data_IF_545567233196
#
_entry.id   IF_545567233196
#
_cell.length_a   1.000
_cell.length_b   1.000
_cell.length_c   1.000
_cell.angle_alpha   90.00
_cell.angle_beta   90.00
_cell.angle_gamma   90.00
#
_symmetry.space_group_name_H-M   'P 1'
#
loop_
_entity.id
_entity.type
_entity.pdbx_description
1 polymer ?
#
# COMPACT_ATOMS: atom_id res chain seq x y z
N UNK A 1 -12.57 1.90 -16.74
CA UNK A 1 -12.98 0.41 -16.61
C UNK A 1 -14.61 1.72 -15.83
N UNK A 2 -15.82 1.26 -16.02
CA UNK A 2 -17.03 1.30 -15.64
C UNK A 2 -18.05 1.19 -14.91
N UNK A 3 -18.03 1.17 -13.62
CA UNK A 3 -18.75 0.10 -13.13
C UNK A 3 -20.23 1.14 -12.22
N UNK A 4 -20.50 0.23 -11.42
CA UNK A 4 -21.98 1.05 -10.32
C UNK A 4 -21.53 2.19 -9.72
N UNK A 5 -20.11 2.81 -8.86
CA UNK A 5 -19.90 3.52 -8.42
C UNK A 5 -19.36 4.83 -9.14
N UNK A 6 -19.04 4.46 -10.88
CA UNK A 6 -18.52 5.49 -11.27
C UNK A 6 -16.99 5.19 -12.84
N UNK A 7 -16.30 5.75 -12.61
CA UNK A 7 -14.78 4.93 -13.52
C UNK A 7 -14.13 4.82 -12.62
N UNK A 8 -13.01 3.85 -12.88
CA UNK A 8 -11.90 3.45 -12.10
C UNK A 8 -10.63 3.71 -13.31
N UNK A 9 -9.93 4.46 -12.98
CA UNK A 9 -8.63 4.91 -14.01
C UNK A 9 -7.79 3.41 -13.99
N UNK A 10 -7.31 2.75 -14.81
CA UNK A 10 -5.68 2.37 -14.65
C UNK A 10 -4.77 2.33 -15.78
N UNK A 11 -3.98 2.17 -15.70
CA UNK A 11 -2.33 2.11 -16.75
C UNK A 11 -2.28 0.55 -17.02
N UNK A 12 -2.28 0.34 -18.13
CA UNK A 12 -1.41 -0.68 -18.88
C UNK A 12 -0.19 -0.65 -19.09
N UNK A 13 1.29 -1.37 -18.64
CA UNK A 13 2.75 -1.25 -19.27
C UNK A 13 2.81 -2.30 -19.82
N UNK A 14 3.60 -2.33 -21.02
CA UNK A 14 3.78 -3.61 -21.46
C UNK A 14 2.49 -4.04 -22.41
N UNK A 15 3.06 -5.21 -22.55
CA UNK A 15 1.56 -5.97 -23.37
C UNK A 15 0.65 -7.17 -23.20
N UNK A 16 -0.43 -6.95 -22.70
CA UNK A 16 -1.41 -8.03 -21.66
C UNK A 16 -1.12 -9.22 -22.53
N UNK A 17 -1.02 -9.07 -24.13
CA UNK A 17 -0.71 -10.37 -24.88
C UNK A 17 0.64 -11.19 -24.41
N UNK A 18 1.57 -10.70 -24.02
CA UNK A 18 2.24 -11.61 -23.16
C UNK A 18 1.92 -12.52 -22.82
N UNK A 19 3.14 -13.55 -23.23
CA UNK A 19 3.04 -14.96 -22.59
C UNK A 19 3.37 -15.08 -20.82
N UNK A 20 4.03 -14.17 -20.25
CA UNK A 20 4.01 -13.80 -19.30
C UNK A 20 3.20 -13.07 -18.31
N UNK A 21 2.43 -13.76 -16.96
CA UNK A 21 1.25 -13.53 -16.55
C UNK A 21 1.50 -11.84 -16.30
N UNK A 22 0.20 -10.84 -15.58
CA UNK A 22 0.21 -9.61 -15.34
C UNK A 22 0.39 -9.32 -13.57
N UNK A 23 0.93 -8.76 -13.45
CA UNK A 23 1.41 -7.81 -12.36
C UNK A 23 0.22 -6.64 -12.28
N UNK A 24 -0.52 -6.82 -11.53
CA UNK A 24 -1.78 -5.66 -10.74
C UNK A 24 -0.69 -5.16 -9.55
N UNK A 25 -0.98 -3.44 -9.65
CA UNK A 25 0.13 -2.85 -8.25
C UNK A 25 -1.15 -2.06 -7.55
N UNK A 26 -1.46 -2.51 -6.65
CA UNK A 26 -2.20 -1.30 -5.77
C UNK A 26 -1.63 -0.61 -5.06
N UNK A 27 -2.00 0.82 -5.02
CA UNK A 27 -1.52 1.66 -4.79
C UNK A 27 -2.24 2.17 -3.04
N UNK A 28 -1.34 2.91 -1.95
CA UNK A 28 -1.06 2.89 -0.88
C UNK A 28 -2.00 4.14 -0.56
N UNK A 29 -2.18 4.42 1.05
CA UNK A 29 -3.06 5.41 1.37
C UNK A 29 -3.70 4.84 2.82
N UNK A 30 -5.03 4.55 2.75
CA UNK A 30 -6.13 4.43 0.94
C UNK A 30 -6.23 6.08 1.01
N UNK A 31 -6.38 5.75 -0.70
CA UNK A 31 -6.63 7.46 -1.35
C UNK A 31 -5.38 7.87 -1.86
N UNK A 32 -4.25 7.29 -1.70
CA UNK A 32 -3.37 7.77 -2.63
C UNK A 32 -3.36 7.76 -4.28
N UNK A 33 -2.47 7.88 -5.05
CA UNK A 33 -2.63 7.48 -5.84
C UNK A 33 -1.79 6.41 -6.78
N UNK A 34 -2.26 5.70 -8.31
CA UNK A 34 -0.94 4.87 -8.82
C UNK A 34 0.34 5.06 -9.40
N UNK A 35 0.40 6.93 -9.69
CA UNK A 35 1.38 7.58 -9.82
C UNK A 35 2.60 6.68 -8.98
N UNK A 36 2.86 6.42 -7.66
CA UNK A 36 3.80 6.06 -6.90
C UNK A 36 4.01 4.45 -7.25
N UNK A 37 3.19 3.55 -7.48
CA UNK A 37 3.35 2.23 -8.06
C UNK A 37 4.10 2.11 -9.55
N UNK A 38 3.57 3.70 -10.70
CA UNK A 38 4.63 3.49 -11.83
C UNK A 38 5.92 3.46 -11.87
N UNK A 39 6.49 3.56 -10.88
CA UNK A 39 8.29 2.94 -10.90
C UNK A 39 8.31 1.38 -11.16
N UNK A 40 7.30 0.99 -10.26
CA UNK A 40 7.70 -1.30 -10.31
C UNK A 40 6.78 -0.79 -11.78
N UNK A 41 5.59 -0.61 -11.93
CA UNK A 41 5.10 -1.26 -13.37
C UNK A 41 6.07 -0.90 -14.49
N UNK A 42 7.11 0.32 -14.56
CA UNK A 42 8.09 0.64 -15.53
C UNK A 42 8.90 -0.22 -15.79
N UNK A 43 9.48 -0.87 -14.56
CA UNK A 43 10.74 -2.05 -14.62
C UNK A 43 10.41 -3.47 -14.88
N UNK A 44 8.99 -3.54 -14.02
CA UNK A 44 8.39 -4.92 -14.38
C UNK A 44 7.73 -4.91 -16.17
N UNK A 45 7.79 -4.13 -16.09
CA UNK A 45 7.04 -4.72 -17.80
C UNK A 45 8.52 -3.96 -18.89
N UNK A 46 9.76 -3.54 -18.10
CA UNK A 46 10.50 -3.49 -19.16
C UNK A 46 11.48 -4.80 -19.11
N UNK A 47 10.78 -6.00 -18.20
CA UNK A 47 10.96 -7.65 -18.14
C UNK A 47 10.05 -8.38 -19.07
N UNK A 48 9.47 -7.88 -19.55
CA UNK A 48 8.22 -8.22 -20.84
C UNK A 48 6.99 -8.95 -20.24
N UNK A 49 7.25 -8.69 -18.80
CA UNK A 49 6.19 -8.77 -18.12
C UNK A 49 4.78 -7.43 -18.04
N UNK A 50 3.53 -8.01 -18.53
CA UNK A 50 2.76 -6.75 -18.61
C UNK A 50 2.78 -6.15 -16.96
N UNK A 51 2.24 -4.91 -16.60
CA UNK A 51 1.88 -4.39 -15.46
C UNK A 51 0.94 -3.44 -15.28
N UNK A 52 0.04 -3.28 -14.19
CA UNK A 52 -1.23 -2.80 -14.22
C UNK A 52 -1.15 -1.69 -13.06
N UNK A 53 -0.96 -0.36 -13.19
CA UNK A 53 -1.99 0.22 -12.04
C UNK A 53 -3.16 0.48 -12.02
N UNK A 54 -3.61 1.17 -10.93
CA UNK A 54 -4.98 1.97 -10.78
C UNK A 54 -5.19 2.69 -9.87
N UNK A 55 -5.88 3.68 -10.37
CA UNK A 55 -6.36 4.59 -8.78
C UNK A 55 -7.47 4.19 -8.67
N UNK A 56 -7.29 3.75 -7.25
CA UNK A 56 -8.70 3.08 -6.67
C UNK A 56 -9.87 4.04 -6.54
N UNK A 57 -11.01 3.91 -6.16
CA UNK A 57 -12.21 4.71 -6.77
C UNK A 57 -12.30 5.58 -5.26
N UNK A 58 -12.31 7.15 -5.69
CA UNK A 58 -12.26 8.13 -4.84
C UNK A 58 -10.99 9.04 -4.81
N UNK A 59 -10.20 8.34 -5.57
CA UNK A 59 -8.48 9.39 -6.05
C UNK A 59 -8.18 9.52 -7.39
N UNK A 60 -6.97 10.35 -7.52
CA UNK A 60 -6.50 10.16 -8.91
C UNK A 60 -7.14 10.89 -10.25
N UNK A 61 -7.47 9.82 -10.98
CA UNK A 61 -8.24 10.04 -12.41
C UNK A 61 -9.46 9.06 -12.47
N UNK A 62 -10.04 8.52 -10.90
CA UNK A 62 -11.17 7.73 -10.97
C UNK A 62 -12.21 9.14 -10.12
N UNK A 63 -13.19 8.31 -10.99
CA UNK A 63 -14.29 9.36 -9.92
C UNK A 63 -14.50 9.28 -8.34
N UNK A 64 -14.22 10.24 -8.41
CA UNK A 64 -14.17 11.18 -6.92
C UNK A 64 -15.54 11.02 -6.27
N UNK A 65 -15.62 10.41 -5.20
CA UNK A 65 -17.21 10.51 -4.44
C UNK A 65 -17.36 11.32 -3.23
N UNK A 66 -16.65 12.56 -3.56
CA UNK A 66 -16.59 13.72 -2.03
C UNK A 66 -18.14 13.47 -1.23
N UNK A 67 -19.51 13.37 -1.30
CA UNK A 67 -20.43 13.75 -1.35
C UNK A 67 -21.04 12.43 -0.37
N UNK A 68 -20.08 11.37 -0.75
CA UNK A 68 -20.07 9.81 0.24
C UNK A 68 -19.75 9.99 1.75
N UNK A 69 -20.60 9.32 2.81
CA UNK A 69 -20.88 9.09 4.11
C UNK A 69 -20.01 8.41 4.17
N UNK A 70 -19.08 8.44 5.09
CA UNK A 70 -17.87 7.38 5.88
C UNK A 70 -18.27 6.08 5.60
N UNK A 71 -19.45 5.72 5.80
CA UNK A 71 -19.90 4.34 6.11
C UNK A 71 -19.94 4.00 4.30
N UNK A 72 -19.40 4.26 3.32
CA UNK A 72 -19.98 3.93 2.16
C UNK A 72 -18.32 3.71 1.70
N UNK A 73 -17.44 3.91 2.46
CA UNK A 73 -16.05 3.85 2.59
C UNK A 73 -15.47 2.49 3.09
N UNK A 74 -15.22 1.25 2.80
CA UNK A 74 -15.27 -0.05 3.13
C UNK A 74 -14.11 -1.12 2.38
N UNK A 75 -14.08 -1.73 3.04
CA UNK A 75 -12.80 -3.01 2.55
C UNK A 75 -13.33 -3.77 1.20
N UNK A 76 -14.75 -3.92 1.43
CA UNK A 76 -15.59 -5.07 0.54
C UNK A 76 -15.73 -3.85 -0.73
N UNK A 77 -15.79 -3.15 -0.73
CA UNK A 77 -15.78 -1.80 -1.69
C UNK A 77 -14.46 -1.90 -2.62
N UNK A 78 -13.48 -1.83 -2.15
CA UNK A 78 -12.18 -1.89 -2.80
C UNK A 78 -11.92 -3.23 -3.82
N UNK A 79 -12.42 -4.37 -2.78
CA UNK A 79 -12.35 -5.84 -3.19
C UNK A 79 -13.08 -6.19 -4.34
N UNK A 80 -14.45 -5.43 -4.31
CA UNK A 80 -15.50 -5.77 -5.46
C UNK A 80 -14.51 -4.57 -6.57
N UNK A 81 -13.69 -3.45 -6.22
CA UNK A 81 -13.59 -2.90 -7.38
C UNK A 81 -12.12 -3.97 -8.07
N UNK A 82 -11.39 -4.30 -7.22
CA UNK A 82 -10.40 -5.24 -8.28
C UNK A 82 -11.09 -6.26 -8.50
N UNK A 83 -12.10 -6.94 -8.16
CA UNK A 83 -12.61 -7.99 -9.03
C UNK A 83 -13.50 -7.47 -10.20
N UNK A 84 -13.95 -6.41 -10.36
CA UNK A 84 -14.51 -5.61 -11.67
C UNK A 84 -13.57 -5.02 -12.48
N UNK A 85 -11.89 -4.95 -11.81
CA UNK A 85 -11.20 -4.68 -12.75
C UNK A 85 -10.46 -5.73 -13.61
N UNK A 86 -10.27 -6.91 -12.93
CA UNK A 86 -9.68 -8.11 -13.47
C UNK A 86 -10.17 -8.83 -14.46
N UNK A 87 -11.60 -8.91 -13.98
CA UNK A 87 -12.41 -9.10 -14.85
C UNK A 87 -12.72 -8.29 -16.50
N UNK A 88 -12.88 -6.84 -15.97
CA UNK A 88 -12.47 -5.79 -17.36
C UNK A 88 -11.51 -6.12 -17.75
N UNK A 89 -10.41 -6.64 -17.28
CA UNK A 89 -9.24 -6.47 -18.39
C UNK A 89 -8.87 -7.67 -19.48
N UNK A 90 -9.75 -9.13 -18.44
CA UNK A 90 -9.82 -10.25 -19.06
C UNK A 90 -8.74 -11.25 -18.45
N UNK A 91 -8.47 -10.79 -17.69
CA UNK A 91 -6.72 -11.47 -16.99
C UNK A 91 -7.70 -11.78 -15.72
N UNK A 92 -8.95 -11.96 -15.35
CA UNK A 92 -8.98 -12.86 -13.43
C UNK A 92 -8.89 -14.50 -13.99
N UNK A 93 -8.42 -15.52 -14.71
CA UNK A 93 -8.06 -16.41 -14.71
C UNK A 93 -6.68 -16.68 -14.10
N UNK A 94 -5.60 -15.19 -14.58
CA UNK A 94 -4.08 -15.49 -14.07
C UNK A 94 -3.55 -14.23 -13.71
N UNK A 95 -3.44 -14.07 -12.94
CA UNK A 95 -2.44 -12.80 -12.27
C UNK A 95 -1.83 -12.84 -11.27
N UNK A 96 -0.83 -11.71 -10.96
CA UNK A 96 -0.02 -11.85 -10.33
C UNK A 96 -1.00 -10.32 -9.30
N UNK A 97 -0.44 -10.16 -7.94
CA UNK A 97 -1.34 -8.67 -7.30
C UNK A 97 -0.02 -8.63 -6.09
N UNK A 98 0.53 -7.46 -6.27
CA UNK A 98 1.28 -6.62 -5.38
C UNK A 98 0.52 -5.60 -4.94
N UNK A 99 0.64 -5.45 -3.56
CA UNK A 99 -0.02 -4.35 -2.76
C UNK A 99 1.40 -3.15 -1.98
N UNK A 100 1.33 -2.14 -2.04
CA UNK A 100 1.66 -1.20 -1.09
C UNK A 100 1.19 -0.96 0.07
N UNK A 101 1.57 -0.73 1.05
CA UNK A 101 1.20 0.20 2.73
C UNK A 101 -0.08 -0.53 2.68
N UNK A 102 -1.39 0.32 2.78
CA UNK A 102 -2.53 -0.03 2.39
C UNK A 102 -3.16 -1.31 1.46
N UNK A 103 -2.35 -0.86 0.14
CA UNK A 103 -2.66 -1.82 -0.97
C UNK A 103 -2.33 -3.28 -0.66
N UNK A 104 -1.87 -2.87 0.14
CA UNK A 104 -0.71 -4.69 0.83
C UNK A 104 -2.00 -5.26 1.59
N UNK A 105 -2.53 -4.48 2.52
CA UNK A 105 -3.70 -4.84 3.32
C UNK A 105 -5.14 -5.46 2.37
N UNK A 106 -5.19 -4.30 1.29
CA UNK A 106 -6.02 -4.38 0.49
C UNK A 106 -5.85 -5.96 -0.27
N UNK A 107 -4.81 -5.99 -0.66
CA UNK A 107 -4.36 -7.61 -1.66
C UNK A 107 -4.27 -8.33 -0.66
N UNK A 108 -4.03 -8.67 1.01
CA UNK A 108 -4.10 -9.66 1.57
C UNK A 108 -5.80 -9.74 1.85
N UNK A 109 -6.60 -8.99 1.99
CA UNK A 109 -8.06 -9.23 1.85
C UNK A 109 -8.65 -10.04 0.80
N UNK A 110 -7.95 -9.47 -0.51
CA UNK A 110 -8.12 -10.14 -1.53
C UNK A 110 -7.66 -11.84 -1.86
N UNK A 111 -7.19 -11.87 -1.57
CA UNK A 111 -6.08 -13.10 -1.45
C UNK A 111 -6.93 -13.97 -0.50
N UNK A 112 -7.48 -13.77 0.84
CA UNK A 112 -7.90 -14.76 1.41
C UNK A 112 -8.93 -15.06 0.91
N UNK A 113 -9.80 -14.31 0.21
CA UNK A 113 -10.67 -14.89 -0.41
C UNK A 113 -10.78 -16.54 -1.48
N UNK A 114 -9.57 -16.58 -1.68
CA UNK A 114 -8.61 -17.55 -2.31
C UNK A 114 -9.45 -17.51 -3.70
N UNK A 115 -9.16 -16.09 -4.98
CA UNK A 115 -9.43 -16.08 -6.17
C UNK A 115 -8.38 -17.17 -7.04
N UNK A 116 -9.46 -17.75 -7.58
CA UNK A 116 -8.75 -18.96 -8.58
C UNK A 116 -7.59 -18.35 -9.90
N UNK A 117 -7.71 -16.96 -10.07
CA UNK A 117 -6.73 -16.60 -10.74
C UNK A 117 -5.98 -16.02 -9.99
N UNK A 118 -5.14 -15.41 -8.84
CA UNK A 118 -4.47 -15.18 -8.09
C UNK A 118 -3.30 -16.48 -8.40
N UNK A 119 -2.09 -16.06 -8.53
CA UNK A 119 -0.75 -17.09 -8.85
C UNK A 119 0.48 -16.79 -7.68
N UNK A 120 -0.03 -15.52 -7.67
CA UNK A 120 1.74 -14.99 -6.52
C UNK A 120 0.91 -13.67 -5.91
N UNK A 121 1.36 -13.50 -4.91
CA UNK A 121 1.27 -12.02 -3.82
C UNK A 121 2.49 -11.82 -3.67
N UNK A 122 2.75 -10.47 -3.94
CA UNK A 122 3.33 -9.63 -2.95
C UNK A 122 2.70 -8.61 -2.06
N UNK A 123 3.93 -8.34 -0.80
CA UNK A 123 3.11 -7.19 0.49
C UNK A 123 4.48 -6.50 0.13
N UNK A 124 4.46 -5.13 -0.01
CA UNK A 124 5.44 -4.28 0.04
C UNK A 124 4.90 -3.30 1.12
N UNK A 125 6.01 -3.09 2.28
CA UNK A 125 5.56 -1.94 3.44
C UNK A 125 4.27 -2.41 3.54
N UNK A 126 3.43 -3.30 4.09
CA UNK A 126 2.54 -3.72 4.52
C UNK A 126 1.62 -3.70 6.04
N UNK A 127 0.74 -3.88 6.18
CA UNK A 127 0.10 -4.35 7.93
C UNK A 127 -0.94 -5.19 7.71
N UNK A 128 -1.06 -6.01 8.45
CA UNK A 128 -1.74 -6.96 8.57
C UNK A 128 -2.89 -6.99 10.07
N UNK A 129 -2.67 -5.55 10.83
CA UNK A 129 -3.30 -5.06 11.82
C UNK A 129 -3.08 -3.45 12.32
N UNK A 130 -3.85 -3.07 12.07
CA UNK A 130 -4.37 -1.69 12.33
C UNK A 130 -3.36 -1.32 14.18
N UNK A 131 -4.30 -1.76 14.86
CA UNK A 131 -3.76 -1.34 16.53
C UNK A 131 -2.19 -1.81 16.73
N UNK A 132 -1.61 -2.79 15.91
CA UNK A 132 -0.24 -3.19 15.88
C UNK A 132 0.94 -1.97 15.34
N UNK A 133 -0.29 -1.66 14.14
CA UNK A 133 0.79 -0.58 13.45
C UNK A 133 0.90 1.15 14.44
N UNK A 134 -0.33 1.27 14.96
CA UNK A 134 -0.63 2.70 15.80
C UNK A 134 0.50 2.44 16.89
N UNK A 135 0.68 1.39 17.29
CA UNK A 135 1.88 1.19 18.68
C UNK A 135 3.44 1.29 18.22
N UNK A 136 3.55 0.83 16.99
CA UNK A 136 4.71 0.92 16.20
C UNK A 136 4.99 2.12 15.92
N UNK A 137 4.22 2.99 15.32
CA UNK A 137 4.10 4.09 14.73
C UNK A 137 4.52 5.23 16.13
N UNK A 138 3.77 4.98 17.03
CA UNK A 138 3.46 5.69 18.19
C UNK A 138 5.64 5.47 19.10
N UNK A 139 5.91 4.11 18.29
CA UNK A 139 6.91 3.52 19.42
C UNK A 139 8.09 4.52 18.70
N UNK A 140 8.04 4.52 17.56
CA UNK A 140 9.02 4.81 16.38
C UNK A 140 8.86 6.64 16.87
N UNK A 141 7.82 6.91 17.29
CA UNK A 141 7.73 8.89 17.17
C UNK A 141 8.20 8.69 18.44
N UNK A 142 8.16 8.02 19.68
CA UNK A 142 8.93 8.12 20.77
C UNK A 142 10.74 8.01 20.72
N UNK A 143 10.74 7.58 20.09
CA UNK A 143 12.44 7.15 19.63
C UNK A 143 13.30 8.33 18.52
N UNK A 144 12.33 9.49 18.42
CA UNK A 144 13.03 10.48 17.70
C UNK A 144 13.53 11.47 19.01
N UNK A 145 14.48 12.35 18.13
CA UNK A 145 14.59 13.73 19.19
C UNK A 145 13.94 14.25 20.12
N UNK A 146 13.85 14.53 21.45
CA UNK A 146 12.65 15.01 21.92
C UNK A 146 11.81 16.18 21.06
N UNK A 147 12.35 17.20 20.91
CA UNK A 147 11.76 18.22 19.58
C UNK A 147 11.20 17.71 18.80
N UNK A 148 10.92 16.80 18.25
CA UNK A 148 10.11 16.44 17.16
C UNK A 148 8.78 15.65 18.22
N UNK A 149 9.54 14.48 19.15
CA UNK A 149 8.99 13.47 19.75
C UNK A 149 7.69 14.14 20.61
N UNK A 150 8.00 15.30 21.60
CA UNK A 150 7.08 15.74 22.56
C UNK A 150 6.00 16.43 21.29
N UNK A 151 6.35 17.47 20.61
CA UNK A 151 5.07 17.86 19.56
C UNK A 151 4.27 16.69 19.39
N UNK A 152 4.62 16.18 18.55
CA UNK A 152 4.19 14.82 17.71
C UNK A 152 3.06 14.43 18.41
N UNK A 153 3.35 13.83 19.88
CA UNK A 153 2.71 13.00 20.71
C UNK A 153 1.42 13.66 21.39
N UNK A 154 2.17 15.07 21.75
CA UNK A 154 1.03 15.87 22.68
C UNK A 154 0.27 16.25 21.88
N UNK A 155 0.25 16.67 20.30
CA UNK A 155 -0.85 16.95 19.31
C UNK A 155 -1.56 15.79 19.24
N UNK A 156 -1.03 15.03 19.04
CA UNK A 156 -1.65 13.44 18.54
C UNK A 156 -2.78 13.42 20.03
N UNK A 157 -2.56 13.00 21.24
CA UNK A 157 -3.38 12.80 22.31
C UNK A 157 -4.55 14.04 22.34
N UNK A 158 -3.75 15.46 21.69
CA UNK A 158 -4.60 16.61 21.85
C UNK A 158 -5.68 16.70 21.25
N UNK A 159 -5.87 15.63 19.56
CA UNK A 159 -6.22 16.32 18.57
C UNK A 159 -5.94 17.22 17.78
N UNK A 160 -5.00 17.81 18.34
CA UNK A 160 -4.26 19.35 17.62
C UNK A 160 -3.87 19.31 16.13
N UNK A 161 -3.81 17.84 15.49
CA UNK A 161 -2.89 18.16 14.45
C UNK A 161 -2.43 18.90 13.25
N UNK A 162 -3.70 19.94 13.49
CA UNK A 162 -3.35 21.16 12.41
C UNK A 162 -2.22 22.38 12.85
N UNK A 163 -1.87 22.30 14.12
CA UNK A 163 -0.86 23.22 14.28
C UNK A 163 0.59 23.41 13.68
N UNK A 164 1.33 24.05 13.63
CA UNK A 164 2.51 24.20 12.34
C UNK A 164 3.68 23.43 13.65
N UNK A 165 3.30 22.82 14.43
CA UNK A 165 4.45 22.38 15.60
C UNK A 165 4.03 21.12 15.23
N UNK A 166 3.00 21.06 14.70
CA UNK A 166 2.98 19.41 14.37
C UNK A 166 3.29 19.14 12.89
N UNK A 167 2.95 19.73 12.17
CA UNK A 167 3.67 19.79 11.13
C UNK A 167 5.18 19.86 10.55
N UNK A 168 5.80 20.67 11.44
CA UNK A 168 7.55 20.14 11.66
C UNK A 168 7.82 19.07 12.48
N UNK A 169 7.07 18.59 13.09
CA UNK A 169 7.30 17.09 13.82
C UNK A 169 7.53 15.61 13.06
N UNK A 170 5.79 16.00 12.34
CA UNK A 170 5.39 15.01 11.45
C UNK A 170 5.80 14.82 10.08
N UNK A 171 6.55 15.95 9.62
CA UNK A 171 7.26 16.12 8.52
C UNK A 171 8.92 15.45 8.80
N UNK A 172 9.01 15.28 10.45
CA UNK A 172 10.85 14.92 10.47
C UNK A 172 10.56 13.65 10.61
N UNK A 173 9.03 12.62 11.22
CA UNK A 173 8.58 11.51 11.21
C UNK A 173 8.65 11.29 9.67
N UNK A 174 7.98 11.51 8.87
CA UNK A 174 8.27 10.99 7.26
C UNK A 174 9.25 11.07 6.80
N UNK A 175 10.11 11.69 7.32
CA UNK A 175 11.30 11.99 6.94
C UNK A 175 12.44 10.56 7.29
N UNK A 176 11.92 9.96 7.95
CA UNK A 176 12.64 9.34 8.62
C UNK A 176 12.30 7.54 8.80
N UNK A 177 10.72 8.04 8.53
CA UNK A 177 10.03 6.23 8.26
C UNK A 177 9.19 6.05 7.11
N UNK A 178 8.96 6.99 6.23
CA UNK A 178 8.39 7.38 5.07
C UNK A 178 9.09 7.22 3.90
N UNK A 179 10.35 7.75 3.83
CA UNK A 179 11.00 8.37 2.48
C UNK A 179 12.65 8.96 3.07
N UNK A 180 13.58 8.56 2.99
CA UNK A 180 14.77 9.07 3.50
C UNK A 180 15.68 9.38 2.79
N UNK A 181 15.45 9.67 1.16
CA UNK A 181 15.46 10.39 0.28
C UNK A 181 14.71 11.44 -0.62
N UNK A 182 15.29 12.43 -1.40
CA UNK A 182 14.71 13.42 -2.39
C UNK A 182 13.36 12.66 -2.89
N UNK A 183 12.31 12.73 -2.23
CA UNK A 183 10.83 12.13 -3.69
C UNK A 183 11.25 12.16 -5.24
N UNK A 184 11.40 11.51 -5.72
CA UNK A 184 11.24 11.26 -7.24
C UNK A 184 10.22 11.71 -7.65
N UNK A 185 9.91 12.14 -8.94
CA UNK A 185 8.78 13.32 -9.21
C UNK A 185 7.29 12.20 -9.81
N UNK A 186 7.40 10.87 -9.64
CA UNK A 186 6.63 9.83 -9.30
C UNK A 186 5.82 9.92 -8.09
N UNK A 187 6.57 9.99 -7.40
CA UNK A 187 6.20 10.10 -5.36
C UNK A 187 5.53 11.53 -5.42
N UNK A 188 6.17 13.05 -6.09
CA UNK A 188 5.95 13.76 -6.05
C UNK A 188 4.65 14.61 -6.37
N UNK A 189 4.51 13.71 -7.86
CA UNK A 189 2.96 13.84 -8.34
C UNK A 189 1.46 13.37 -7.58
N UNK A 190 2.04 11.83 -6.65
CA UNK A 190 1.44 11.08 -5.93
C UNK A 190 0.81 11.72 -4.78
N UNK A 191 1.84 12.52 -4.18
CA UNK A 191 1.56 13.35 -3.21
C UNK A 191 1.00 14.70 -3.75
N UNK A 192 0.88 15.52 -5.03
CA UNK A 192 0.33 16.35 -5.11
C UNK A 192 -1.35 16.38 -5.64
N UNK A 193 -1.54 15.22 -5.93
CA UNK A 193 -2.47 14.32 -6.27
C UNK A 193 -3.76 14.05 -5.35
N UNK A 194 -3.20 13.22 -4.36
CA UNK A 194 -3.60 12.84 -3.19
C UNK A 194 -4.36 14.34 -1.85
N UNK A 195 -3.31 14.86 -2.42
CA UNK A 195 -3.43 16.51 -1.21
C UNK A 195 -4.97 17.28 -1.88
N UNK A 196 -5.39 16.58 -2.92
CA UNK A 196 -6.36 17.54 -3.99
C UNK A 196 -7.91 16.97 -3.28
N UNK A 197 -7.84 15.58 -2.54
CA UNK A 197 -8.95 14.72 -1.91
C UNK A 197 -8.26 13.73 -0.91
N UNK A 198 -9.12 14.24 -0.42
CA UNK A 198 -8.58 13.47 1.78
C UNK A 198 -10.06 12.61 1.94
N UNK A 199 -10.94 12.81 1.00
CA UNK A 199 -12.23 11.82 1.23
C UNK A 199 -12.16 10.48 2.03
N UNK A 200 -11.30 9.83 0.86
CA UNK A 200 -11.11 8.55 1.54
C UNK A 200 -10.17 8.15 2.64
N UNK A 201 -8.82 8.76 2.38
CA UNK A 201 -8.09 8.71 3.86
C UNK A 201 -8.98 8.99 5.12
N UNK A 202 -9.10 10.39 4.98
CA UNK A 202 -9.99 10.71 6.29
C UNK A 202 -11.40 9.39 6.92
N UNK A 203 -12.15 9.19 5.50
CA UNK A 203 -12.70 8.21 5.70
C UNK A 203 -12.11 6.91 6.49
N UNK A 204 -11.18 6.64 5.91
CA UNK A 204 -10.61 4.89 5.77
C UNK A 204 -9.81 4.79 6.91
N UNK A 205 -8.88 5.46 7.18
CA UNK A 205 -7.75 5.49 7.82
C UNK A 205 -7.68 6.93 9.27
N UNK A 206 -8.09 8.00 8.92
CA UNK A 206 -8.36 9.20 9.31
C UNK A 206 -7.56 10.81 9.18
N UNK A 207 -6.70 11.05 10.14
CA UNK A 207 -6.07 12.64 9.72
C UNK A 207 -4.26 12.12 9.91
N UNK A 208 -4.07 11.20 10.69
CA UNK A 208 -2.72 11.11 10.78
C UNK A 208 -2.09 9.40 10.73
N UNK A 209 -1.01 9.11 10.85
CA UNK A 209 -0.34 7.92 10.24
C UNK A 209 -0.28 7.54 11.70
N UNK A 210 0.00 7.97 12.92
CA UNK A 210 -0.08 7.40 13.50
C UNK A 210 -1.19 7.02 14.52
N UNK A 211 -2.18 7.53 13.75
CA UNK A 211 -3.71 7.57 14.81
C UNK A 211 -4.91 7.00 13.71
N UNK A 212 -5.20 6.10 13.35
CA UNK A 212 -6.35 5.09 13.01
C UNK A 212 -7.91 5.75 13.26
N UNK A 213 -8.31 6.75 13.31
CA UNK A 213 -9.61 6.83 13.01
C UNK A 213 -10.73 6.96 12.37
N UNK A 214 -10.14 6.39 11.51
CA UNK A 214 -11.33 5.52 10.47
C UNK A 214 -11.94 4.53 10.19
N UNK A 215 -12.07 4.12 9.17
CA UNK A 215 -13.43 2.57 9.52
C UNK A 215 -12.36 1.27 9.61
N UNK A 216 -11.17 1.59 9.46
CA UNK A 216 -9.76 0.62 9.59
C UNK A 216 -9.94 0.29 11.14
N UNK A 217 -10.07 1.60 11.60
CA UNK A 217 -9.98 1.15 13.53
C UNK A 217 -10.23 -0.21 14.01
N UNK A 218 -9.06 -1.01 14.11
CA UNK A 218 -9.25 -2.27 15.39
C UNK A 218 -9.46 -3.67 13.75
N UNK A 219 -9.13 -2.93 12.60
CA UNK A 219 -9.29 -3.78 11.73
C UNK A 219 -7.47 -4.81 11.55
N UNK A 220 -8.13 -6.19 11.71
CA UNK A 220 -7.04 -7.63 12.09
C UNK A 220 -7.72 -8.51 10.37
N UNK A 221 -6.62 -8.71 10.04
CA UNK A 221 -6.35 -10.02 8.97
C UNK A 221 -5.22 -11.01 9.29
N UNK A 222 -4.43 -10.67 10.69
CA UNK A 222 -3.49 -11.03 11.05
C UNK A 222 -3.93 -12.99 11.32
N UNK A 223 -5.31 -12.94 11.71
CA UNK A 223 -5.68 -14.35 12.01
C UNK A 223 -6.59 -15.07 11.12
N UNK A 224 -6.45 -14.21 9.60
CA UNK A 224 -7.39 -15.29 8.55
C UNK A 224 -5.97 -15.07 7.72
N UNK A 225 -4.81 -14.80 7.81
CA UNK A 225 -3.78 -15.34 6.87
C UNK A 225 -3.27 -16.18 6.48
N UNK A 226 -4.02 -16.84 7.30
CA UNK A 226 -3.34 -18.90 6.85
C UNK A 226 -4.85 -19.16 5.97
N UNK A 227 -5.47 -18.61 5.35
CA UNK A 227 -6.36 -18.91 4.18
C UNK A 227 -5.44 -18.52 2.85
N UNK A 228 -4.69 -17.68 2.84
CA UNK A 228 -3.64 -17.49 1.97
C UNK A 228 -2.75 -18.54 1.74
N UNK A 229 -2.93 -19.26 0.38
CA UNK A 229 -2.19 -20.65 -0.56
C UNK A 229 -1.37 -19.96 -1.17
N UNK A 230 -1.16 -19.30 -2.26
CA UNK A 230 -0.37 -18.70 -2.93
C UNK A 230 0.75 -18.21 -2.55
N UNK A 231 2.19 -18.73 -3.57
CA UNK A 231 3.52 -18.11 -2.93
C UNK A 231 3.37 -16.28 -2.66
N UNK A 232 4.12 -16.32 -1.54
CA UNK A 232 3.78 -15.00 -1.24
C UNK A 232 5.72 -13.83 -0.51
N UNK A 233 5.74 -13.23 -1.35
CA UNK A 233 6.85 -12.59 -0.96
C UNK A 233 5.98 -11.52 -0.24
N UNK A 234 7.03 -11.16 1.14
CA UNK A 234 7.22 -9.84 2.23
C UNK A 234 8.15 -8.99 1.62
N UNK A 235 8.04 -7.61 1.41
CA UNK A 235 9.20 -6.58 1.68
C UNK A 235 9.08 -5.58 2.18
N UNK A 236 9.58 -4.96 3.58
CA UNK A 236 9.60 -3.97 3.88
C UNK A 236 11.44 -3.63 4.17
N UNK A 237 11.18 -2.12 5.05
CA UNK A 237 12.63 -1.62 5.12
C UNK A 237 13.13 -1.64 6.84
N UNK A 238 14.25 -1.48 6.91
CA UNK A 238 14.81 -1.25 8.47
C UNK A 238 13.90 -0.27 9.13
N UNK A 239 13.90 1.10 8.65
CA UNK A 239 13.43 2.06 9.01
C UNK A 239 11.89 2.61 8.81
N UNK A 240 11.41 1.58 7.97
CA UNK A 240 10.14 1.52 7.88
C UNK A 240 8.70 1.96 9.14
N UNK A 241 8.02 2.94 8.85
CA UNK A 241 6.67 2.77 9.91
C UNK A 241 6.13 1.61 9.59
N UNK A 242 5.77 0.94 9.09
CA UNK A 242 6.21 -0.83 8.39
C UNK A 242 6.86 -1.64 8.96
N UNK A 243 6.81 -1.78 10.44
CA UNK A 243 7.97 -2.03 11.18
C UNK A 243 8.34 -3.46 10.64
N UNK A 244 9.74 -4.11 11.33
CA UNK A 244 9.61 -5.70 11.25
C UNK A 244 8.70 -6.49 12.03
N UNK A 245 8.39 -5.48 13.14
CA UNK A 245 7.29 -6.36 14.19
C UNK A 245 6.32 -6.95 13.72
N UNK A 246 5.43 -5.63 12.61
CA UNK A 246 4.00 -5.80 12.03
C UNK A 246 4.15 -6.51 10.42
N UNK A 247 5.80 -6.71 10.06
CA UNK A 247 5.84 -7.62 8.81
C UNK A 247 6.23 -8.68 9.34
N UNK A 248 6.89 -9.17 10.52
CA UNK A 248 6.85 -10.41 11.18
C UNK A 248 5.38 -11.19 11.19
N UNK A 249 4.11 -10.43 11.86
CA UNK A 249 3.38 -11.18 11.68
C UNK A 249 2.23 -11.12 10.46
N UNK A 250 2.62 -10.93 9.20
CA UNK A 250 2.43 -11.41 7.89
C UNK A 250 3.55 -12.19 7.60
N UNK A 251 4.33 -12.53 7.65
CA UNK A 251 5.25 -14.05 7.55
C UNK A 251 4.69 -15.00 8.20
N UNK A 252 4.22 -14.59 9.52
CA UNK A 252 3.97 -16.25 10.51
C UNK A 252 2.48 -16.48 10.28
N UNK A 253 1.73 -15.70 9.76
CA UNK A 253 0.23 -16.09 9.25
C UNK A 253 0.54 -16.27 7.70
N UNK A 254 1.45 -16.41 7.10
CA UNK A 254 1.04 -16.80 5.99
C UNK A 254 1.98 -17.99 5.89
N UNK A 255 1.83 -19.02 5.53
CA UNK A 255 2.37 -20.07 5.09
C UNK A 255 3.09 -20.61 4.40
N UNK A 256 4.45 -20.84 4.43
CA UNK A 256 5.68 -20.20 3.17
C UNK A 256 5.96 -19.23 2.36
N UNK A 257 5.68 -17.62 3.19
CA UNK A 257 5.87 -16.74 2.39
C UNK A 257 7.37 -16.44 3.04
N UNK A 258 7.85 -15.59 2.17
CA UNK A 258 9.42 -14.78 2.14
C UNK A 258 9.34 -13.67 2.65
N UNK A 259 10.14 -13.57 3.60
CA UNK A 259 10.57 -12.02 3.91
C UNK A 259 11.84 -11.70 3.66
N UNK A 260 11.91 -10.10 3.04
CA UNK A 260 13.23 -9.61 2.70
C UNK A 260 12.94 -8.26 3.32
N UNK A 261 14.59 -8.02 4.23
CA UNK A 261 14.32 -6.74 4.89
C UNK A 261 15.41 -5.77 4.06
N UNK A 262 14.93 -4.58 3.75
CA UNK A 262 15.58 -3.92 2.75
C UNK A 262 16.45 -2.93 4.10
N UNK A 263 18.13 -3.38 4.24
CA UNK A 263 18.48 -2.93 5.27
C UNK A 263 18.80 -0.95 5.42
N UNK A 264 18.64 -0.03 4.19
CA UNK A 264 19.00 1.41 4.54
C UNK A 264 17.27 2.00 3.94
N UNK A 265 16.87 1.10 3.97
CA UNK A 265 15.22 1.66 3.64
C UNK A 265 14.01 1.78 4.38
N UNK A 266 13.21 3.09 4.58
CA UNK A 266 11.95 3.05 5.13
C UNK A 266 11.09 2.38 4.36
N UNK A 267 9.56 3.18 4.34
CA UNK A 267 8.63 3.11 3.15
C UNK A 267 8.49 2.13 2.13
N UNK A 268 9.38 3.44 1.39
CA UNK A 268 9.19 3.12 -0.26
C UNK A 268 10.67 2.01 -0.98
N UNK A 269 10.99 1.53 -0.46
CA UNK A 269 11.65 0.46 -0.50
C UNK A 269 12.08 0.01 -1.78
N UNK A 270 10.93 0.50 -2.63
CA UNK A 270 11.16 0.31 -4.31
C UNK A 270 11.80 1.59 -5.15
N UNK A 271 12.09 2.52 -3.94
CA UNK A 271 12.29 3.56 -4.52
C UNK A 271 13.60 3.66 -3.82
N UNK A 272 14.29 3.56 -2.41
CA UNK A 272 15.22 3.27 -1.82
C UNK A 272 15.97 3.22 -1.65
N UNK A 273 15.72 1.30 -2.55
CA UNK A 273 16.79 0.08 -2.70
C UNK A 273 16.06 -0.53 -3.76
N UNK A 274 15.64 0.98 -4.57
CA UNK A 274 15.42 0.41 -6.06
C UNK A 274 15.98 -0.85 -6.82
N UNK A 275 17.18 -1.33 -6.89
CA UNK A 275 17.91 -2.12 -7.80
C UNK A 275 17.82 -3.62 -7.10
N UNK A 276 17.94 -3.48 -5.93
CA UNK A 276 17.86 -4.86 -5.00
C UNK A 276 16.09 -5.04 -4.88
N UNK A 277 14.87 -4.27 -5.05
CA UNK A 277 13.99 -4.37 -5.11
C UNK A 277 13.38 -4.72 -6.27
N UNK A 278 14.05 -4.39 -7.89
CA UNK A 278 13.50 -4.77 -8.64
C UNK A 278 14.45 -6.16 -8.93
N UNK A 279 16.07 -6.48 -8.69
CA UNK A 279 16.17 -8.04 -8.42
C UNK A 279 15.24 -9.40 -7.82
N UNK A 280 14.88 -8.58 -6.60
CA UNK A 280 14.12 -9.36 -5.87
C UNK A 280 12.91 -10.08 -6.45
N UNK A 281 12.16 -9.13 -7.10
CA UNK A 281 10.60 -8.68 -7.39
C UNK A 281 10.80 -9.86 -8.47
N UNK A 282 11.34 -9.46 -9.63
CA UNK A 282 11.66 -10.46 -11.10
C UNK A 282 12.05 -11.69 -10.64
N UNK A 283 12.92 -11.83 -9.77
CA UNK A 283 13.68 -13.24 -9.40
C UNK A 283 12.28 -14.27 -8.47
N UNK A 284 11.67 -13.48 -7.84
CA UNK A 284 10.29 -14.22 -7.43
C UNK A 284 9.50 -14.53 -8.30
N UNK A 285 8.69 -13.50 -9.08
CA UNK A 285 7.85 -13.62 -10.37
C UNK A 285 8.58 -14.65 -11.58
N UNK A 286 9.52 -14.55 -11.59
CA UNK A 286 10.21 -15.76 -12.69
C UNK A 286 10.24 -17.11 -12.15
N UNK A 287 10.15 -17.17 -10.77
CA UNK A 287 10.32 -18.53 -10.14
C UNK A 287 8.82 -19.15 -10.00
N UNK A 288 7.69 -18.12 -10.04
CA UNK A 288 6.72 -18.30 -9.52
C UNK A 288 5.51 -18.91 -10.40
N UNK A 289 5.69 -18.32 -11.81
CA UNK A 289 5.11 -18.07 -12.89
C UNK A 289 5.85 -17.87 -13.89
#
# INVERSE_FOLDING_TARGET
MKWQHGETAYTIFGDLESSKLPLILAHGGPGFTSHSMNVIAGYVAATGRPAITYDQIGCGASTHLQDKDKSFWTIELFVEEFDLLVKHLGIHENFALLGHSWGGLLAAEIAITEPAGLKALVLSSSLGDTDTWEVEARRLALEMPAEFAEPLIRHEDAGTIDSDEYGVAITEFYRRHLLRIPAPIEIQRAIEESGKDQTVYSAMWGHSELSCTGNLKHHVVTDRLNAIKVPTQIFSGRFDESTPATNIALRDGIKGSQWELFEESAHMTYIEEAAKYQRLLSAFLDKTL
#
